data_IF_479344371920
#
_entry.id   IF_479344371920
#
_cell.length_a   1.000
_cell.length_b   1.000
_cell.length_c   1.000
_cell.angle_alpha   90.00
_cell.angle_beta   90.00
_cell.angle_gamma   90.00
#
_symmetry.space_group_name_H-M   'P 1'
#
loop_
_entity.id
_entity.type
_entity.pdbx_description
1 polymer ?
#
# COMPACT_ATOMS: atom_id res chain seq x y z
N UNK A 1 -12.07 -21.76 -25.99
CA UNK A 1 -13.36 -21.91 -25.90
C UNK A 1 -13.96 -20.52 -24.67
N UNK A 2 -14.57 -20.14 -24.54
CA UNK A 2 -14.87 -18.82 -23.78
C UNK A 2 -15.75 -20.21 -22.09
N UNK A 3 -15.08 -19.83 -21.55
CA UNK A 3 -15.24 -20.62 -19.97
C UNK A 3 -16.67 -20.70 -19.48
N UNK A 4 -17.37 -21.42 -18.84
CA UNK A 4 -18.69 -21.17 -18.28
C UNK A 4 -18.56 -19.53 -17.56
N UNK A 5 -19.93 -19.62 -17.41
CA UNK A 5 -20.08 -18.12 -16.72
C UNK A 5 -19.25 -18.22 -15.32
N UNK A 6 -19.57 -19.30 -14.63
CA UNK A 6 -18.90 -20.06 -13.33
C UNK A 6 -17.27 -19.45 -13.18
N UNK A 7 -16.66 -19.95 -14.25
CA UNK A 7 -15.10 -19.55 -14.38
C UNK A 7 -14.86 -17.89 -14.54
N UNK A 8 -15.82 -17.43 -15.40
CA UNK A 8 -15.83 -15.82 -15.38
C UNK A 8 -15.47 -15.04 -13.73
N UNK A 9 -16.63 -15.63 -13.31
CA UNK A 9 -17.12 -15.21 -12.24
C UNK A 9 -15.77 -15.47 -11.12
N UNK A 10 -15.19 -16.31 -11.15
CA UNK A 10 -14.07 -17.36 -10.35
C UNK A 10 -12.68 -16.32 -10.64
N UNK A 11 -12.63 -16.49 -11.99
CA UNK A 11 -11.59 -15.02 -12.11
C UNK A 11 -11.43 -13.67 -11.90
N UNK A 12 -12.89 -13.33 -11.94
CA UNK A 12 -12.76 -11.91 -11.22
C UNK A 12 -13.14 -12.09 -9.44
N UNK A 13 -13.56 -13.04 -8.96
CA UNK A 13 -13.06 -13.04 -7.39
C UNK A 13 -12.28 -13.13 -7.08
N UNK A 14 -11.11 -14.25 -7.93
CA UNK A 14 -9.58 -14.07 -7.64
C UNK A 14 -8.84 -13.07 -7.66
N UNK A 15 -9.08 -12.06 -8.89
CA UNK A 15 -8.25 -10.75 -9.21
C UNK A 15 -8.96 -9.79 -8.30
N UNK A 16 -9.99 -9.80 -7.43
CA UNK A 16 -10.62 -8.62 -6.74
C UNK A 16 -10.30 -8.88 -5.20
N UNK A 17 -11.01 -10.02 -4.67
CA UNK A 17 -10.47 -10.25 -3.67
C UNK A 17 -9.58 -11.22 -2.98
N UNK A 18 -8.79 -11.35 -3.79
CA UNK A 18 -7.30 -11.94 -2.98
C UNK A 18 -6.50 -10.69 -3.24
N UNK A 19 -5.96 -9.61 -4.23
CA UNK A 19 -5.59 -8.79 -3.77
C UNK A 19 -6.13 -8.18 -2.57
N UNK A 20 -7.14 -7.83 -2.20
CA UNK A 20 -7.27 -7.17 -0.81
C UNK A 20 -6.96 -8.16 0.38
N UNK A 21 -7.17 -9.23 0.30
CA UNK A 21 -6.89 -10.20 1.42
C UNK A 21 -5.55 -10.31 1.66
N UNK A 22 -4.58 -10.08 0.53
CA UNK A 22 -3.19 -10.21 1.04
C UNK A 22 -2.43 -9.31 1.35
N UNK A 23 -3.33 -7.96 0.84
CA UNK A 23 -3.06 -6.55 1.43
C UNK A 23 -3.42 -6.01 2.97
N UNK A 24 -4.49 -6.74 3.80
CA UNK A 24 -4.89 -6.77 4.92
C UNK A 24 -4.10 -6.57 5.97
N UNK A 25 -3.09 -7.73 6.12
CA UNK A 25 -2.70 -7.77 6.90
C UNK A 25 -1.70 -7.26 7.42
N UNK A 26 -1.08 -6.29 6.16
CA UNK A 26 0.01 -5.14 6.01
C UNK A 26 -0.76 -3.86 6.82
N UNK A 27 -1.68 -3.44 6.65
CA UNK A 27 -2.81 -2.55 7.19
C UNK A 27 -2.71 -3.10 9.17
N UNK A 28 -2.96 -4.35 9.36
CA UNK A 28 -3.01 -4.69 10.97
C UNK A 28 -1.28 -4.33 11.52
N UNK A 29 -0.53 -4.37 10.59
CA UNK A 29 1.29 -4.58 11.01
C UNK A 29 1.58 -3.08 10.86
N UNK A 30 0.83 -2.01 10.42
CA UNK A 30 0.66 -0.70 10.85
C UNK A 30 0.11 -0.28 11.38
N UNK A 31 -0.80 -0.70 11.99
CA UNK A 31 -1.63 -0.11 13.02
C UNK A 31 -0.75 -0.44 14.77
N UNK A 32 -0.33 -1.26 14.48
CA UNK A 32 0.27 -2.44 15.54
C UNK A 32 1.93 -1.12 15.76
N UNK A 33 2.41 -0.79 15.03
CA UNK A 33 3.06 0.43 14.73
C UNK A 33 2.99 1.54 15.27
N UNK A 34 1.67 2.27 14.55
CA UNK A 34 1.21 3.15 15.12
C UNK A 34 0.66 3.60 16.46
N UNK A 35 0.21 2.05 17.11
CA UNK A 35 -0.44 2.16 18.23
C UNK A 35 1.24 2.35 19.06
N UNK A 36 1.96 1.11 18.66
CA UNK A 36 3.37 1.59 19.71
C UNK A 36 4.01 3.15 19.55
N UNK A 37 4.50 3.24 18.39
CA UNK A 37 4.77 4.86 18.15
C UNK A 37 3.94 6.08 19.15
N UNK A 38 2.64 5.55 19.21
CA UNK A 38 1.71 6.40 20.01
C UNK A 38 1.53 8.20 18.85
N UNK A 39 1.44 7.52 17.41
CA UNK A 39 1.35 8.67 16.67
C UNK A 39 0.71 10.29 16.88
N UNK A 40 -0.45 10.09 17.37
CA UNK A 40 -1.44 10.80 18.03
C UNK A 40 -0.70 11.98 18.57
N UNK A 41 0.26 11.12 19.80
CA UNK A 41 0.80 11.95 20.99
C UNK A 41 2.42 12.99 20.13
N UNK A 42 2.68 11.87 19.32
CA UNK A 42 4.28 12.23 18.65
C UNK A 42 3.87 13.49 17.89
N UNK A 43 2.60 13.25 17.30
CA UNK A 43 2.35 14.42 16.49
C UNK A 43 2.20 16.12 16.87
N UNK A 44 1.39 15.85 17.99
CA UNK A 44 0.94 16.64 18.75
C UNK A 44 2.37 17.61 19.61
N UNK A 45 3.32 17.14 20.06
CA UNK A 45 4.26 17.05 20.97
C UNK A 45 5.12 17.78 19.94
N UNK A 46 5.30 17.67 18.55
CA UNK A 46 6.01 17.64 17.49
C UNK A 46 5.94 19.20 16.76
N UNK A 47 4.35 19.66 17.53
CA UNK A 47 4.04 20.57 17.03
C UNK A 47 3.68 21.77 18.26
N UNK A 48 3.88 21.39 19.36
CA UNK A 48 4.56 22.12 20.31
C UNK A 48 5.56 22.62 20.44
N UNK A 49 7.14 21.59 20.02
CA UNK A 49 8.09 22.13 20.14
C UNK A 49 8.37 22.64 18.56
N UNK A 50 7.44 22.88 17.60
CA UNK A 50 8.28 23.41 16.61
C UNK A 50 7.80 24.83 17.04
N UNK A 51 6.22 25.08 17.73
CA UNK A 51 5.83 26.28 17.91
C UNK A 51 7.42 27.39 19.11
N UNK A 52 7.56 26.26 19.67
CA UNK A 52 8.37 26.51 20.90
C UNK A 52 9.78 27.00 20.15
N UNK A 53 10.18 26.15 19.17
CA UNK A 53 11.17 26.90 18.20
C UNK A 53 11.06 28.15 17.70
N UNK A 54 10.11 28.51 17.36
CA UNK A 54 9.61 29.35 16.48
C UNK A 54 9.63 30.88 17.86
N UNK A 55 9.35 30.62 18.64
CA UNK A 55 9.19 31.92 19.78
C UNK A 55 10.85 31.83 20.43
N UNK A 56 11.39 30.50 20.50
CA UNK A 56 13.02 30.73 21.11
C UNK A 56 13.82 31.45 20.04
N UNK A 57 14.43 32.56 20.38
CA UNK A 57 15.22 33.16 19.63
C UNK A 57 16.31 32.47 19.76
N UNK A 58 17.34 32.46 18.68
CA UNK A 58 18.80 31.12 18.58
C UNK A 58 19.73 31.94 19.30
N UNK A 59 19.75 33.01 19.77
CA UNK A 59 20.74 33.76 20.61
C UNK A 59 20.70 32.61 22.24
N UNK A 60 19.27 32.27 22.65
CA UNK A 60 19.11 31.22 23.64
C UNK A 60 19.88 29.47 22.98
N UNK A 61 21.26 29.71 22.99
CA UNK A 61 21.74 28.23 21.72
C UNK A 61 21.39 27.26 22.84
N UNK A 62 21.49 26.89 23.96
CA UNK A 62 21.06 25.81 24.89
C UNK A 62 20.10 25.34 24.85
N UNK A 63 18.83 26.20 25.29
CA UNK A 63 17.49 26.01 24.74
C UNK A 63 17.48 25.34 23.11
N UNK A 64 17.53 26.64 22.35
CA UNK A 64 17.17 26.08 21.22
C UNK A 64 17.97 24.90 20.16
N UNK A 65 19.05 24.55 21.01
CA UNK A 65 19.68 22.91 20.19
C UNK A 65 18.54 21.72 21.35
N UNK A 66 18.41 22.04 22.13
CA UNK A 66 17.65 21.14 22.93
C UNK A 66 16.08 20.80 22.04
N UNK A 67 15.09 21.50 21.96
CA UNK A 67 14.23 21.60 21.37
C UNK A 67 14.23 21.47 19.77
N UNK A 68 15.36 21.65 19.79
CA UNK A 68 15.88 21.26 17.78
C UNK A 68 15.84 19.88 17.99
N UNK A 69 17.01 19.07 18.83
CA UNK A 69 17.43 17.71 18.98
C UNK A 69 15.82 17.21 19.26
N UNK A 70 15.04 17.63 20.22
CA UNK A 70 13.69 17.07 20.07
C UNK A 70 13.06 16.97 19.63
N UNK A 71 12.62 17.85 18.12
CA UNK A 71 12.02 18.02 17.43
C UNK A 71 12.69 16.81 16.20
N UNK A 72 13.97 16.77 15.62
CA UNK A 72 14.27 15.98 14.69
C UNK A 72 14.06 14.53 15.23
N UNK A 73 14.44 14.09 16.62
CA UNK A 73 13.92 13.07 16.72
C UNK A 73 12.27 12.35 17.07
N UNK A 74 11.65 13.17 17.15
CA UNK A 74 9.34 13.05 16.70
C UNK A 74 9.80 12.66 15.35
N UNK A 75 10.53 13.85 14.36
CA UNK A 75 10.09 13.65 12.82
C UNK A 75 10.89 12.14 12.60
N UNK A 76 11.99 12.38 12.60
CA UNK A 76 12.60 10.83 12.24
C UNK A 76 11.73 9.67 12.91
N UNK A 77 10.92 9.57 14.11
CA UNK A 77 10.20 8.70 14.47
C UNK A 77 8.77 8.28 13.31
N UNK A 78 8.12 9.70 12.99
CA UNK A 78 7.34 9.92 11.79
C UNK A 78 7.62 9.40 10.70
N UNK A 79 8.39 9.96 9.93
CA UNK A 79 9.42 9.72 8.99
C UNK A 79 9.57 8.09 8.62
N UNK A 80 10.18 7.15 9.98
CA UNK A 80 10.35 5.48 9.88
C UNK A 80 8.84 4.97 9.63
N UNK A 81 8.03 5.64 10.80
CA UNK A 81 6.64 5.00 10.22
C UNK A 81 6.01 5.06 8.70
N UNK A 82 6.48 6.12 7.83
CA UNK A 82 5.30 6.50 6.70
C UNK A 82 6.83 5.71 5.63
N UNK A 83 8.09 5.54 5.64
CA UNK A 83 9.17 4.51 5.23
C UNK A 83 8.20 3.02 5.79
N UNK A 84 8.08 2.66 6.68
CA UNK A 84 7.66 1.22 7.25
C UNK A 84 6.35 1.04 6.31
N UNK A 85 5.59 1.81 6.13
CA UNK A 85 4.40 1.77 5.42
C UNK A 85 4.83 1.59 4.24
N UNK A 86 5.65 2.15 3.63
CA UNK A 86 5.32 2.55 2.26
C UNK A 86 6.22 0.97 1.90
N UNK A 87 7.38 0.67 2.44
CA UNK A 87 7.87 -0.76 2.01
C UNK A 87 6.78 -2.01 2.58
N UNK A 88 5.77 -2.13 3.15
CA UNK A 88 5.19 -2.64 3.59
C UNK A 88 4.03 -3.26 2.40
N UNK A 89 3.38 -1.93 1.95
CA UNK A 89 2.81 -1.78 1.02
C UNK A 89 3.41 -2.06 -0.51
N UNK A 90 4.67 -1.98 -0.68
CA UNK A 90 5.03 -2.16 -1.83
C UNK A 90 5.30 -3.66 -1.39
N UNK A 91 6.07 -4.17 -0.49
CA UNK A 91 5.84 -5.50 -0.38
C UNK A 91 4.35 -6.91 -0.83
N UNK A 92 3.55 -5.89 -0.32
CA UNK A 92 2.21 -6.39 -0.34
C UNK A 92 1.90 -6.12 -1.59
N UNK A 93 2.11 -5.69 -2.43
CA UNK A 93 1.49 -4.92 -3.89
C UNK A 93 2.74 -6.45 -4.74
N UNK A 94 3.31 -6.46 -4.64
CA UNK A 94 4.81 -7.58 -5.21
C UNK A 94 4.07 -8.80 -4.35
N UNK A 95 3.85 -8.97 -3.24
CA UNK A 95 3.15 -10.37 -3.05
C UNK A 95 1.79 -10.90 -3.64
N UNK A 96 0.49 -9.71 -4.09
CA UNK A 96 -0.48 -9.61 -4.32
C UNK A 96 -0.07 -10.32 -5.50
N UNK A 97 0.41 -9.72 -6.38
CA UNK A 97 0.81 -10.02 -8.08
C UNK A 97 1.32 -11.38 -7.96
N UNK A 98 2.03 -11.47 -7.10
CA UNK A 98 2.49 -13.22 -7.52
C UNK A 98 1.34 -13.86 -6.67
N UNK A 99 1.12 -14.05 -5.80
CA UNK A 99 -0.10 -14.59 -5.12
C UNK A 99 -1.42 -14.88 -6.20
N UNK A 100 -1.97 -13.79 -6.90
CA UNK A 100 -3.31 -13.85 -7.67
C UNK A 100 -2.56 -14.96 -9.04
N UNK A 101 -1.65 -14.01 -9.17
CA UNK A 101 -0.95 -15.21 -10.63
C UNK A 101 -0.51 -16.62 -10.00
N UNK A 102 -0.64 -17.33 -8.90
CA UNK A 102 -0.02 -18.20 -8.51
C UNK A 102 -1.67 -18.68 -8.07
N UNK A 103 -2.34 -18.78 -7.67
CA UNK A 103 -3.95 -18.65 -7.63
C UNK A 103 -4.46 -18.84 -8.78
N UNK A 104 -4.49 -17.91 -9.74
CA UNK A 104 -4.92 -18.23 -10.99
C UNK A 104 -4.58 -19.70 -11.58
N UNK A 105 -3.31 -19.84 -11.39
CA UNK A 105 -2.74 -20.94 -11.89
C UNK A 105 -3.42 -22.30 -11.57
N UNK A 106 -3.51 -22.45 -10.07
CA UNK A 106 -4.08 -23.64 -9.73
C UNK A 106 -5.21 -23.95 -9.84
N UNK A 107 -5.97 -22.55 -10.13
CA UNK A 107 -7.57 -22.81 -10.61
C UNK A 107 -8.07 -22.95 -12.33
N UNK A 108 -6.60 -23.30 -12.83
CA UNK A 108 -7.24 -23.67 -14.06
C UNK A 108 -7.81 -22.30 -14.86
N UNK A 109 -7.64 -20.86 -14.46
CA UNK A 109 -8.80 -19.97 -15.10
C UNK A 109 -8.46 -19.31 -16.68
N UNK A 110 -9.59 -19.55 -17.63
CA UNK A 110 -9.25 -19.45 -18.59
C UNK A 110 -8.66 -18.23 -18.96
N UNK A 111 -8.21 -18.32 -20.23
CA UNK A 111 -7.83 -16.78 -20.52
C UNK A 111 -8.67 -15.79 -20.70
N UNK A 112 -8.69 -14.68 -20.90
CA UNK A 112 -7.32 -14.38 -20.83
C UNK A 112 -6.73 -14.20 -19.36
N UNK A 113 -7.53 -14.95 -17.93
CA UNK A 113 -6.80 -15.22 -17.02
C UNK A 113 -5.90 -16.08 -16.42
N UNK A 114 -5.29 -16.42 -17.67
CA UNK A 114 -4.23 -17.91 -17.72
C UNK A 114 -3.36 -17.09 -16.92
N UNK A 115 -2.63 -18.14 -16.50
CA UNK A 115 -1.04 -16.88 -15.76
C UNK A 115 0.04 -17.62 -16.36
N UNK A 116 0.06 -18.97 -17.15
CA UNK A 116 0.56 -20.09 -17.89
C UNK A 116 1.32 -18.91 -19.24
N UNK A 117 0.53 -18.15 -19.21
CA UNK A 117 1.55 -17.76 -21.19
C UNK A 117 2.13 -16.59 -20.39
N UNK A 118 3.23 -16.85 -19.88
CA UNK A 118 4.57 -16.40 -19.50
C UNK A 118 5.25 -14.87 -20.27
N UNK A 119 4.30 -14.15 -20.42
CA UNK A 119 4.96 -12.97 -21.53
C UNK A 119 5.70 -12.34 -19.94
N UNK A 120 6.54 -11.83 -19.88
CA UNK A 120 7.46 -10.98 -19.10
C UNK A 120 7.34 -9.58 -19.34
N UNK A 121 6.35 -9.19 -19.87
CA UNK A 121 5.84 -7.70 -20.36
C UNK A 121 5.16 -7.51 -19.01
N UNK A 122 5.88 -6.83 -18.13
CA UNK A 122 4.65 -6.31 -16.76
C UNK A 122 4.14 -5.27 -17.16
N UNK A 123 3.94 -4.88 -18.51
CA UNK A 123 2.69 -3.74 -18.96
C UNK A 123 2.10 -4.10 -20.04
N UNK A 124 1.41 -5.47 -20.51
CA UNK A 124 0.15 -4.76 -21.78
C UNK A 124 -0.51 -4.62 -20.99
N UNK A 125 -0.39 -2.89 -22.08
CA UNK A 125 -1.70 -1.84 -22.06
C UNK A 125 -2.10 -2.26 -23.09
N UNK A 126 -3.43 -2.39 -22.56
CA UNK A 126 -4.80 -2.47 -23.47
C UNK A 126 -4.87 -4.01 -24.13
N UNK A 127 -6.16 -4.40 -24.12
CA UNK A 127 -6.85 -5.81 -24.07
C UNK A 127 -6.45 -5.80 -25.60
N UNK A 128 -5.17 -5.77 -26.44
CA UNK A 128 -5.05 -5.76 -27.64
C UNK A 128 -5.00 -7.48 -27.84
N UNK A 129 -5.87 -7.98 -29.02
CA UNK A 129 -5.51 -9.71 -29.47
C UNK A 129 -4.30 -9.42 -30.12
N UNK A 130 -3.43 -9.57 -29.30
CA UNK A 130 -2.33 -9.86 -30.03
C UNK A 130 -1.99 -10.86 -31.57
N UNK A 131 -0.75 -9.79 -32.31
CA UNK A 131 -0.79 -10.47 -33.55
C UNK A 131 -0.62 -11.90 -33.60
N UNK A 132 -0.40 -12.77 -32.50
CA UNK A 132 -0.60 -14.55 -32.36
C UNK A 132 -2.08 -14.79 -32.04
N UNK A 133 -2.93 -13.86 -32.25
CA UNK A 133 -4.84 -14.18 -31.74
C UNK A 133 -4.63 -14.23 -29.97
N UNK A 134 -4.07 -13.89 -29.43
CA UNK A 134 -3.85 -14.17 -27.85
C UNK A 134 -4.13 -12.95 -27.13
N UNK A 135 -5.37 -13.16 -26.00
CA UNK A 135 -6.12 -12.10 -25.43
C UNK A 135 -5.39 -11.81 -23.94
N UNK A 136 -4.48 -10.58 -23.94
CA UNK A 136 -4.08 -9.99 -22.90
C UNK A 136 -5.01 -9.56 -21.83
N UNK A 137 -5.14 -9.75 -20.23
CA UNK A 137 -6.17 -8.92 -18.95
C UNK A 137 -5.45 -7.78 -18.97
N UNK A 138 -5.45 -6.55 -18.56
CA UNK A 138 -5.47 -5.32 -17.97
C UNK A 138 -5.13 -5.46 -16.31
N UNK A 139 -3.74 -6.24 -16.25
CA UNK A 139 -3.96 -6.67 -14.76
C UNK A 139 -3.64 -5.45 -14.29
N UNK A 140 -2.77 -4.28 -14.43
CA UNK A 140 -2.46 -3.37 -14.10
C UNK A 140 -4.02 -2.34 -13.80
N UNK A 141 -4.49 -2.04 -14.51
CA UNK A 141 -5.61 -1.34 -13.97
C UNK A 141 -6.64 -2.36 -13.30
N UNK A 142 -6.48 -3.21 -13.25
CA UNK A 142 -7.44 -4.66 -12.01
C UNK A 142 -6.19 -3.90 -10.59
N UNK A 143 -5.22 -4.15 -10.89
CA UNK A 143 -4.34 -3.67 -9.48
C UNK A 143 -4.42 -2.35 -8.91
N UNK A 144 -4.50 -1.30 -10.21
CA UNK A 144 -4.41 -0.31 -10.07
C UNK A 144 -6.18 0.63 -8.87
N UNK A 145 -7.21 0.18 -9.48
CA UNK A 145 -8.35 0.12 -8.61
C UNK A 145 -8.64 -0.96 -7.32
N UNK A 146 -8.10 -1.82 -7.31
CA UNK A 146 -7.80 -2.68 -5.87
C UNK A 146 -6.86 -1.49 -5.20
N UNK A 147 -5.75 -1.01 -5.55
CA UNK A 147 -4.94 -0.48 -4.60
C UNK A 147 -5.87 0.71 -4.16
N UNK A 148 -6.52 1.45 -5.20
CA UNK A 148 -7.41 2.60 -4.82
C UNK A 148 -8.52 2.23 -3.77
N UNK A 149 -9.31 1.18 -3.85
CA UNK A 149 -10.19 0.35 -2.79
C UNK A 149 -9.74 0.25 -1.55
N UNK A 150 -8.43 -0.43 -1.81
CA UNK A 150 -7.21 -0.97 -0.48
C UNK A 150 -7.31 0.29 0.64
N UNK A 151 -6.60 1.42 -0.52
CA UNK A 151 -5.80 2.79 0.39
C UNK A 151 -7.05 3.14 1.48
N UNK A 152 -8.33 3.09 1.25
CA UNK A 152 -9.29 3.71 1.89
C UNK A 152 -9.63 2.73 2.88
N UNK A 153 -9.24 1.61 2.58
CA UNK A 153 -9.68 0.14 3.66
C UNK A 153 -8.15 0.63 4.80
N UNK A 154 -7.19 0.62 4.41
CA UNK A 154 -5.86 0.93 4.84
C UNK A 154 -5.86 1.99 5.99
N UNK A 155 -6.32 3.24 5.46
CA UNK A 155 -6.10 4.30 6.41
C UNK A 155 -6.73 4.15 7.57
N UNK A 156 -8.29 3.96 7.34
CA UNK A 156 -9.08 3.20 8.34
C UNK A 156 -8.51 2.21 9.31
N UNK A 157 -7.97 1.07 8.91
CA UNK A 157 -7.69 0.12 10.02
C UNK A 157 -6.42 0.49 10.25
N UNK A 158 -5.36 1.08 9.65
CA UNK A 158 -4.06 1.37 9.93
C UNK A 158 -3.99 2.49 10.93
N UNK A 159 -5.05 3.51 11.16
CA UNK A 159 -5.34 4.65 11.60
C UNK A 159 -4.12 5.57 11.62
N UNK A 160 -3.72 5.53 10.14
CA UNK A 160 -2.70 6.72 9.64
C UNK A 160 -3.79 8.28 9.60
N UNK A 161 -5.33 7.78 9.60
CA UNK A 161 -6.22 8.53 9.51
C UNK A 161 -5.65 10.42 9.98
N UNK A 162 -4.94 10.24 11.26
CA UNK A 162 -4.37 11.24 12.43
C UNK A 162 -3.55 11.42 11.35
N UNK A 163 -2.11 11.60 10.53
CA UNK A 163 -2.07 12.30 10.01
C UNK A 163 -2.64 13.22 9.05
N UNK A 164 -3.69 12.89 8.60
CA UNK A 164 -4.58 14.00 7.58
C UNK A 164 -5.41 14.73 7.99
N UNK A 165 -5.72 14.79 9.49
CA UNK A 165 -6.28 15.62 10.60
C UNK A 165 -5.34 16.76 11.09
N UNK A 166 -3.93 16.92 11.24
CA UNK A 166 -2.76 17.78 11.34
C UNK A 166 -2.78 18.43 10.34
#
# INVERSE_FOLDING_TARGET
>A
MPGSILQVLLGLATYIALPILCLLPISFLVRAYVRRVKLGRVLKEMEEVAIKLRETSPKKEKRWRLFKSRYDSLYKSVKWLLWLNLLTLWAGVLAMIYLTRYVAYLLEVPPPYSPLRLSWTPFSLIGIMGADEEWYVVDLFLYLAALGIFNHVHIRISGMKVLYEV
#
